data_IF_585019459384
#
_entry.id   IF_585019459384
#
_cell.length_a   1.000
_cell.length_b   1.000
_cell.length_c   1.000
_cell.angle_alpha   90.00
_cell.angle_beta   90.00
_cell.angle_gamma   90.00
#
_symmetry.space_group_name_H-M   'P 1'
#
loop_
_entity.id
_entity.type
_entity.pdbx_description
1 polymer ?
#
# COMPACT_ATOMS: atom_id res chain seq x y z
N UNK A 1 2.75 -0.93 -1.95
CA UNK A 1 1.56 0.22 -2.20
C UNK A 1 0.70 -0.17 -3.66
N UNK A 2 1.36 0.71 -4.59
CA UNK A 2 0.55 0.67 -5.50
C UNK A 2 0.63 -0.58 -6.53
N UNK A 3 1.62 -1.20 -6.69
CA UNK A 3 2.00 -2.27 -7.71
C UNK A 3 1.65 -4.09 -6.83
N UNK A 4 1.08 -3.82 -5.73
CA UNK A 4 0.73 -4.95 -5.19
C UNK A 4 -0.79 -4.28 -3.78
N UNK A 5 -1.52 -3.22 -3.85
CA UNK A 5 -2.52 -3.17 -3.08
C UNK A 5 -1.95 -3.58 -1.71
N UNK A 6 -0.75 -3.79 -0.90
CA UNK A 6 -0.40 -3.66 0.43
C UNK A 6 -0.57 -2.41 1.16
N UNK A 7 -1.39 -3.19 2.87
CA UNK A 7 -1.62 -2.41 4.00
C UNK A 7 -0.13 -1.42 4.14
N UNK A 8 -0.33 -0.02 4.63
CA UNK A 8 1.19 0.15 5.17
C UNK A 8 1.66 -0.33 6.45
N UNK A 9 1.15 -1.06 7.20
CA UNK A 9 1.93 -2.46 8.08
C UNK A 9 2.18 -3.59 7.60
N UNK A 10 1.68 -4.11 6.70
CA UNK A 10 2.31 -4.76 5.71
C UNK A 10 3.34 -4.80 4.67
N UNK A 11 3.57 -3.28 4.46
CA UNK A 11 4.87 -2.97 3.58
C UNK A 11 6.10 -2.99 5.25
N UNK A 12 5.75 -2.32 5.86
CA UNK A 12 6.61 -2.24 7.08
C UNK A 12 6.78 -3.68 7.40
N UNK A 13 6.20 -4.48 7.69
CA UNK A 13 6.79 -6.35 8.10
C UNK A 13 7.18 -6.77 7.02
N UNK A 14 7.31 -6.38 5.62
CA UNK A 14 8.42 -7.12 4.77
C UNK A 14 9.75 -7.41 5.32
N UNK A 15 10.13 -8.99 4.88
CA UNK A 15 11.55 -9.03 4.92
C UNK A 15 12.37 -9.44 4.13
N UNK A 16 13.45 -9.53 3.69
CA UNK A 16 13.99 -9.86 2.39
C UNK A 16 13.45 -11.18 2.21
N UNK A 17 13.49 -11.83 3.21
CA UNK A 17 13.40 -13.30 3.01
C UNK A 17 11.88 -13.62 3.01
N UNK A 18 11.36 -12.74 2.64
CA UNK A 18 9.43 -12.90 2.23
C UNK A 18 9.29 -12.76 0.37
N UNK A 19 10.83 -12.72 -0.25
CA UNK A 19 10.87 -12.61 -1.44
C UNK A 19 11.73 -13.44 -2.00
N UNK A 20 10.85 -14.41 -3.38
CA UNK A 20 11.31 -15.35 -4.12
C UNK A 20 11.83 -14.95 -5.39
N UNK A 21 13.09 -14.59 -5.55
CA UNK A 21 13.38 -13.69 -6.96
C UNK A 21 13.46 -14.56 -8.08
N UNK A 22 13.59 -15.88 -8.12
CA UNK A 22 13.57 -16.57 -9.46
C UNK A 22 12.19 -16.32 -9.60
N UNK A 23 11.39 -16.77 -8.48
CA UNK A 23 9.81 -16.39 -9.06
C UNK A 23 8.93 -15.36 -9.34
N UNK A 24 9.70 -14.09 -8.92
CA UNK A 24 8.84 -12.80 -8.87
C UNK A 24 8.04 -12.95 -8.01
N UNK A 25 8.11 -13.28 -6.95
CA UNK A 25 7.01 -13.63 -5.47
C UNK A 25 7.30 -12.67 -4.26
N UNK A 26 6.12 -12.20 -3.38
CA UNK A 26 6.53 -12.07 -2.17
C UNK A 26 5.49 -12.84 -1.39
N UNK A 27 5.36 -13.06 0.03
CA UNK A 27 5.40 -13.81 0.55
C UNK A 27 4.42 -12.56 1.74
N UNK A 28 3.13 -12.33 1.72
CA UNK A 28 2.85 -11.50 2.55
C UNK A 28 2.38 -12.20 4.39
N UNK A 29 3.00 -12.07 4.94
CA UNK A 29 2.66 -12.79 6.56
C UNK A 29 2.91 -12.47 7.69
N UNK A 30 2.93 -11.17 7.34
CA UNK A 30 2.83 -10.15 8.65
C UNK A 30 2.93 -8.55 8.54
N UNK A 31 2.09 -8.03 9.71
CA UNK A 31 2.42 -6.22 9.57
C UNK A 31 3.19 -5.79 11.07
N UNK A 32 3.22 -4.63 11.02
CA UNK A 32 3.85 -3.74 11.78
C UNK A 32 2.77 -2.96 12.25
N UNK A 33 2.51 -2.89 13.41
CA UNK A 33 1.55 -1.97 14.00
C UNK A 33 1.88 -1.35 15.11
N UNK A 34 1.38 -0.18 15.58
CA UNK A 34 1.33 0.90 16.50
C UNK A 34 1.44 0.01 17.82
N UNK A 35 1.54 -0.51 19.20
CA UNK A 35 1.11 -0.68 20.33
C UNK A 35 1.53 0.23 21.38
N UNK A 36 0.14 0.84 21.75
CA UNK A 36 0.49 2.32 23.03
C UNK A 36 0.52 1.49 24.17
N UNK A 37 1.86 2.45 24.37
CA UNK A 37 1.72 2.10 26.29
C UNK A 37 1.06 2.86 27.15
N UNK A 38 0.20 2.25 27.72
CA UNK A 38 -0.55 2.98 29.23
C UNK A 38 -0.02 3.60 29.87
N UNK A 39 -0.27 4.94 30.60
CA UNK A 39 0.19 4.91 32.12
C UNK A 39 -0.97 4.47 33.07
N UNK A 40 -0.54 4.08 34.29
CA UNK A 40 -1.65 4.01 35.47
C UNK A 40 -3.34 5.20 35.23
N UNK A 41 -3.22 5.99 34.34
CA UNK A 41 -4.03 7.07 34.40
C UNK A 41 -5.30 6.57 33.05
N UNK A 42 -4.35 5.90 32.35
CA UNK A 42 -4.83 5.44 31.24
C UNK A 42 -4.88 6.04 29.85
N UNK A 43 -3.64 7.65 30.03
CA UNK A 43 -3.25 7.57 29.23
C UNK A 43 -1.94 7.37 28.27
N UNK A 44 -1.74 7.51 27.47
CA UNK A 44 -1.02 7.16 26.14
C UNK A 44 0.21 8.09 26.13
N UNK A 45 1.43 6.83 27.08
CA UNK A 45 2.87 7.73 27.60
C UNK A 45 3.67 7.40 25.98
N UNK A 46 3.85 6.52 25.29
CA UNK A 46 4.53 5.92 24.52
C UNK A 46 3.99 4.83 23.41
N UNK A 47 4.28 5.04 22.39
CA UNK A 47 4.38 3.87 21.22
C UNK A 47 5.32 2.79 20.55
N UNK A 48 4.95 1.51 21.02
CA UNK A 48 5.99 1.00 20.43
C UNK A 48 5.52 0.63 19.40
N UNK A 49 6.37 -0.03 18.37
CA UNK A 49 6.37 -0.61 16.96
C UNK A 49 6.23 -2.36 17.33
N UNK A 50 5.42 -3.03 17.37
CA UNK A 50 5.22 -5.03 17.32
C UNK A 50 4.90 -5.39 16.10
N UNK A 51 5.64 -6.22 15.48
CA UNK A 51 5.45 -7.44 14.57
C UNK A 51 3.89 -8.20 15.10
N UNK A 52 3.50 -8.49 14.07
CA UNK A 52 1.91 -8.96 14.06
C UNK A 52 1.42 -9.98 13.02
N UNK A 53 1.07 -10.85 13.36
CA UNK A 53 0.58 -11.86 12.17
C UNK A 53 -0.44 -10.84 11.91
N UNK A 54 -1.18 -11.44 10.50
CA UNK A 54 -2.46 -11.22 9.97
C UNK A 54 -3.79 -11.70 10.92
N UNK A 55 -4.37 -10.61 10.74
CA UNK A 55 -5.92 -10.72 11.88
C UNK A 55 -6.88 -11.72 10.88
N UNK A 56 -6.61 -12.63 10.27
CA UNK A 56 -7.58 -13.36 9.11
C UNK A 56 -6.40 -13.90 7.99
N UNK A 57 -6.93 -15.40 8.18
CA UNK A 57 -6.20 -16.12 6.95
C UNK A 57 -5.99 -15.36 5.66
N UNK A 58 -7.49 -14.89 4.99
CA UNK A 58 -7.48 -14.28 3.50
C UNK A 58 -5.88 -13.37 3.83
N UNK A 59 -5.10 -12.81 5.01
CA UNK A 59 -4.17 -11.55 4.76
C UNK A 59 -2.98 -12.13 4.86
N UNK A 60 -3.05 -13.84 4.61
CA UNK A 60 -1.53 -14.58 3.96
C UNK A 60 -1.98 -14.91 2.65
N UNK A 61 -1.10 -14.30 2.15
CA UNK A 61 -0.97 -14.91 0.56
C UNK A 61 0.41 -14.25 0.04
N UNK A 62 0.71 -14.81 -1.34
CA UNK A 62 2.12 -14.83 -2.44
C UNK A 62 1.10 -14.34 -3.43
N UNK A 63 1.95 -12.98 -3.78
CA UNK A 63 1.61 -12.33 -4.50
C UNK A 63 2.59 -12.39 -6.06
N UNK A 64 2.47 -12.51 -6.98
CA UNK A 64 3.24 -12.14 -8.15
C UNK A 64 3.81 -10.42 -8.18
N UNK A 65 5.21 -10.12 -8.40
CA UNK A 65 5.72 -8.65 -7.82
C UNK A 65 5.91 -8.37 -9.88
N UNK A 66 5.65 -7.31 -10.21
CA UNK A 66 6.91 -6.81 -11.47
C UNK A 66 8.01 -7.06 -11.34
N UNK A 67 8.65 -7.07 -11.99
CA UNK A 67 10.33 -7.34 -12.46
C UNK A 67 11.05 -5.86 -11.57
N UNK A 68 10.21 -4.82 -12.57
CA UNK A 68 11.24 -3.24 -11.74
C UNK A 68 10.82 -3.33 -10.21
N UNK A 69 10.12 -4.24 -9.59
CA UNK A 69 10.04 -3.88 -8.25
C UNK A 69 10.39 -4.63 -7.83
N UNK A 70 10.59 -6.01 -8.03
CA UNK A 70 11.73 -6.77 -7.23
C UNK A 70 13.90 -6.66 -7.43
N UNK A 71 13.56 -5.86 -8.77
CA UNK A 71 15.07 -5.09 -8.65
C UNK A 71 15.29 -3.42 -8.06
N UNK A 72 14.21 -3.09 -7.76
CA UNK A 72 13.96 -2.07 -6.26
C UNK A 72 14.93 -2.96 -5.26
N UNK A 73 14.15 -3.79 -5.11
CA UNK A 73 14.19 -4.38 -3.49
C UNK A 73 15.71 -5.28 -3.42
N UNK A 74 16.22 -5.72 -4.64
CA UNK A 74 17.59 -6.40 -4.21
C UNK A 74 18.46 -5.02 -4.11
N UNK A 75 18.24 -3.86 -4.90
CA UNK A 75 19.02 -2.84 -5.00
C UNK A 75 18.91 -2.39 -3.64
N UNK A 76 17.59 -1.72 -2.86
CA UNK A 76 17.11 -2.12 -1.18
C UNK A 76 18.26 -3.03 -0.28
N UNK A 77 18.35 -4.27 -0.61
CA UNK A 77 18.93 -5.05 0.01
C UNK A 77 20.65 -4.61 0.05
N UNK A 78 21.64 -4.80 -1.37
CA UNK A 78 22.81 -4.00 -1.14
C UNK A 78 22.90 -3.01 -0.35
N UNK A 79 21.76 -1.89 -0.29
CA UNK A 79 21.99 -0.88 0.68
C UNK A 79 22.10 -0.85 2.00
N UNK A 80 21.37 -1.91 2.38
CA UNK A 80 21.23 -2.23 3.76
C UNK A 80 22.55 -3.20 4.20
N UNK A 81 23.06 -3.43 3.47
CA UNK A 81 24.15 -4.44 3.34
C UNK A 81 25.16 -3.26 3.65
N UNK A 82 25.44 -2.25 2.54
CA UNK A 82 26.97 -1.40 3.23
C UNK A 82 26.20 -0.22 4.52
N UNK A 83 24.75 -0.27 4.93
CA UNK A 83 24.55 0.36 6.03
C UNK A 83 24.86 -0.78 7.24
N UNK A 84 24.95 -1.70 7.15
CA UNK A 84 25.61 -2.51 8.04
C UNK A 84 26.59 -2.72 8.41
N UNK A 85 27.51 -2.47 7.61
CA UNK A 85 29.00 -2.90 7.28
C UNK A 85 29.38 -1.35 8.41
N UNK A 86 28.71 -0.39 8.00
CA UNK A 86 28.83 1.61 8.24
C UNK A 86 28.78 1.22 9.62
N UNK A 87 27.65 0.67 10.25
CA UNK A 87 26.88 0.73 11.45
C UNK A 87 27.78 -0.46 12.83
N UNK A 88 28.07 -1.21 11.82
CA UNK A 88 28.77 -2.41 13.10
C UNK A 88 28.21 -2.93 13.69
N UNK A 89 28.51 -3.27 15.03
CA UNK A 89 27.65 -3.82 16.11
C UNK A 89 26.63 -2.77 16.61
N UNK A 90 26.59 -1.72 16.20
CA UNK A 90 25.28 -0.88 16.64
C UNK A 90 24.02 -1.07 15.52
N UNK A 91 24.31 -1.84 14.36
CA UNK A 91 23.28 -2.47 13.45
C UNK A 91 22.20 -3.54 14.37
N UNK A 92 20.57 -3.18 14.03
CA UNK A 92 20.03 -4.27 14.57
C UNK A 92 19.14 -4.88 13.76
N UNK A 93 19.73 -5.93 13.08
CA UNK A 93 19.67 -6.88 11.88
C UNK A 93 17.89 -7.60 11.97
N UNK A 94 17.09 -7.36 11.90
CA UNK A 94 15.91 -7.60 11.90
C UNK A 94 15.27 -8.44 10.61
N UNK A 95 16.09 -8.08 9.22
CA UNK A 95 15.51 -7.98 7.63
C UNK A 95 15.19 -7.88 6.97
N UNK A 96 14.26 -6.21 7.64
CA UNK A 96 13.14 -5.57 7.50
C UNK A 96 13.59 -4.85 6.20
N UNK A 97 13.00 -5.15 5.22
CA UNK A 97 13.34 -4.21 3.90
C UNK A 97 12.89 -2.44 4.36
N UNK A 98 11.94 -2.14 4.56
CA UNK A 98 11.67 -0.66 5.15
C UNK A 98 12.08 -0.72 6.46
N UNK A 99 13.83 -0.77 6.85
CA UNK A 99 14.67 -0.59 7.66
C UNK A 99 15.09 0.77 8.16
N UNK A 100 15.49 1.87 8.88
CA UNK A 100 16.73 2.61 8.85
C UNK A 100 18.16 2.16 8.62
N UNK A 101 18.81 3.54 8.60
CA UNK A 101 20.29 3.06 8.17
C UNK A 101 20.66 2.03 9.75
N UNK A 102 20.41 2.35 11.02
CA UNK A 102 20.29 1.08 11.97
C UNK A 102 19.99 0.18 11.92
N UNK A 103 19.20 -1.10 11.15
CA UNK A 103 18.28 -1.75 10.97
C UNK A 103 16.73 -1.54 11.67
N UNK A 104 16.51 -0.71 12.66
CA UNK A 104 15.22 -0.63 13.27
C UNK A 104 14.15 -0.40 12.29
N UNK A 105 13.22 -0.47 11.89
CA UNK A 105 11.91 -0.65 11.08
C UNK A 105 11.33 0.57 10.92
N UNK A 106 10.94 1.34 10.13
CA UNK A 106 10.39 2.33 10.30
C UNK A 106 8.99 2.46 11.03
N UNK A 107 8.72 3.81 11.85
CA UNK A 107 7.17 3.94 12.10
C UNK A 107 6.18 4.02 10.96
N UNK A 108 5.01 3.75 11.57
CA UNK A 108 3.74 4.36 10.82
C UNK A 108 3.64 5.65 10.31
N UNK A 109 4.22 6.61 11.02
CA UNK A 109 4.53 7.77 10.59
C UNK A 109 5.37 8.15 9.77
N UNK A 110 6.25 8.19 10.44
CA UNK A 110 7.68 8.77 9.54
C UNK A 110 7.55 7.63 8.03
N UNK A 111 7.00 6.82 7.74
CA UNK A 111 6.62 6.32 6.25
C UNK A 111 5.70 7.53 5.58
N UNK A 112 4.96 7.72 6.04
CA UNK A 112 3.76 8.72 5.46
C UNK A 112 4.11 9.88 5.44
N UNK A 113 5.24 10.71 6.50
CA UNK A 113 5.79 11.72 6.17
C UNK A 113 6.95 11.29 4.77
N UNK A 114 7.68 10.34 5.14
CA UNK A 114 8.53 10.05 3.81
C UNK A 114 7.99 10.34 2.09
N UNK A 115 6.94 9.78 2.13
CA UNK A 115 5.78 9.58 0.88
C UNK A 115 5.39 10.95 0.67
N UNK A 116 4.81 11.70 1.66
CA UNK A 116 4.57 13.30 1.06
C UNK A 116 5.61 14.08 1.08
N UNK A 117 7.14 13.74 1.89
CA UNK A 117 7.88 14.61 0.96
C UNK A 117 8.43 13.79 -0.38
N UNK A 118 8.30 12.90 -0.78
CA UNK A 118 8.40 12.23 -1.97
C UNK A 118 7.63 12.84 -3.16
N UNK A 119 6.30 12.91 -2.54
CA UNK A 119 5.12 13.60 -4.05
C UNK A 119 5.83 14.91 -4.03
N UNK A 120 5.76 16.15 -2.75
CA UNK A 120 6.10 17.20 -2.85
C UNK A 120 7.52 17.76 -3.64
N UNK A 121 8.62 16.96 -3.41
CA UNK A 121 10.03 16.81 -4.14
C UNK A 121 9.58 16.71 -5.65
N UNK A 122 8.92 15.94 -6.08
CA UNK A 122 8.47 15.54 -7.45
C UNK A 122 7.38 15.91 -8.19
N UNK A 123 6.76 17.62 -7.17
CA UNK A 123 5.42 18.04 -8.16
C UNK A 123 4.30 17.43 -8.21
N UNK A 124 4.43 16.35 -7.21
CA UNK A 124 3.02 15.04 -7.38
C UNK A 124 1.96 15.60 -6.31
N UNK A 125 0.64 15.41 -6.68
CA UNK A 125 -0.08 15.44 -5.35
C UNK A 125 -0.03 14.51 -4.41
N UNK A 126 -0.07 15.23 -2.87
CA UNK A 126 -0.18 14.48 -2.20
C UNK A 126 -0.77 12.89 -1.69
N UNK A 127 -0.18 11.82 -1.64
CA UNK A 127 -1.25 10.55 -1.59
C UNK A 127 -0.51 9.76 -0.47
N UNK A 128 -1.41 8.61 -0.11
CA UNK A 128 -1.34 7.84 1.29
C UNK A 128 -1.29 6.75 0.76
N UNK A 129 -0.52 5.95 2.00
CA UNK A 129 -0.33 4.55 1.49
C UNK A 129 -1.95 4.00 0.89
N UNK A 130 -2.63 4.36 1.90
CA UNK A 130 -4.00 3.37 1.47
C UNK A 130 -4.73 4.48 -0.06
N UNK A 131 -4.17 5.26 -0.22
CA UNK A 131 -4.98 5.88 -1.26
C UNK A 131 -3.93 5.07 -2.54
N UNK A 132 -2.69 4.73 -2.24
CA UNK A 132 -1.91 3.93 -3.48
C UNK A 132 -2.87 2.44 -3.78
N UNK A 133 -3.06 1.96 -2.59
CA UNK A 133 -3.72 0.90 -2.38
C UNK A 133 -5.52 0.74 -3.18
N UNK A 134 -6.39 1.64 -2.71
CA UNK A 134 -7.14 2.29 -3.65
C UNK A 134 -7.07 2.54 -5.20
N UNK A 135 -5.73 3.46 -5.45
CA UNK A 135 -5.67 3.21 -6.93
C UNK A 135 -5.44 1.64 -8.16
N UNK A 136 -4.84 0.96 -6.60
CA UNK A 136 -4.29 -0.20 -7.14
C UNK A 136 -5.60 -1.17 -7.32
N UNK A 137 -6.66 -1.23 -6.99
CA UNK A 137 -8.17 -1.77 -6.75
C UNK A 137 -8.91 -1.03 -7.67
N UNK A 138 -8.70 0.74 -7.91
CA UNK A 138 -9.56 1.07 -9.27
C UNK A 138 -9.02 0.79 -10.31
N UNK A 139 -7.68 0.49 -10.76
CA UNK A 139 -6.90 0.28 -11.94
C UNK A 139 -7.21 -0.94 -12.14
N UNK A 140 -7.35 -2.23 -11.23
CA UNK A 140 -7.96 -3.80 -11.51
C UNK A 140 -9.41 -3.52 -11.85
N UNK A 141 -10.06 -2.57 -11.24
CA UNK A 141 -11.57 -2.93 -11.87
C UNK A 141 -11.87 -1.95 -13.10
N UNK A 142 -11.10 -1.11 -13.43
CA UNK A 142 -11.03 -0.83 -15.24
C UNK A 142 -10.75 -1.66 -15.78
N UNK A 143 -9.58 -2.26 -15.47
CA UNK A 143 -9.01 -3.33 -16.32
C UNK A 143 -10.01 -4.63 -16.78
N UNK A 144 -11.04 -4.20 -16.14
CA UNK A 144 -11.96 -6.07 -15.94
C UNK A 144 -11.65 -7.05 -14.84
N UNK A 145 -10.81 -7.00 -14.08
CA UNK A 145 -10.27 -8.07 -12.93
C UNK A 145 -11.99 -8.71 -12.65
N UNK A 146 -11.70 -9.90 -11.94
CA UNK A 146 -13.32 -9.74 -11.50
C UNK A 146 -12.97 -9.88 -9.84
N UNK A 147 -13.98 -8.96 -9.36
CA UNK A 147 -13.68 -8.79 -7.66
C UNK A 147 -13.59 -9.50 -7.03
N UNK A 148 -13.48 -11.11 -6.86
CA UNK A 148 -13.15 -11.96 -6.04
C UNK A 148 -11.70 -11.90 -6.53
N UNK A 149 -11.06 -11.98 -7.89
CA UNK A 149 -9.95 -12.04 -7.73
C UNK A 149 -8.86 -10.76 -7.25
N UNK A 150 -9.53 -9.24 -7.24
CA UNK A 150 -9.37 -8.25 -6.57
C UNK A 150 -9.08 -8.45 -4.93
N UNK A 151 -10.16 -8.87 -4.31
CA UNK A 151 -10.32 -8.92 -3.19
C UNK A 151 -9.23 -10.18 -2.53
N UNK A 152 -8.75 -11.39 -2.88
CA UNK A 152 -8.06 -12.23 -2.82
C UNK A 152 -6.52 -11.47 -2.95
N UNK A 153 -6.21 -10.20 -3.98
CA UNK A 153 -5.15 -9.71 -4.08
C UNK A 153 -4.94 -8.86 -2.93
N UNK A 154 -5.64 -7.98 -2.51
CA UNK A 154 -5.86 -7.34 -1.51
C UNK A 154 -6.04 -8.23 0.04
N UNK A 155 -6.38 -9.05 0.13
CA UNK A 155 -6.58 -9.97 1.19
C UNK A 155 -7.81 -9.21 2.07
N UNK A 156 -8.46 -9.07 1.56
CA UNK A 156 -10.07 -8.50 2.24
C UNK A 156 -10.42 -9.86 2.61
N UNK A 157 -11.03 -9.75 4.00
CA UNK A 157 -11.93 -11.10 4.64
C UNK A 157 -13.21 -11.08 4.27
N UNK A 158 -13.59 -10.18 3.50
CA UNK A 158 -15.15 -9.88 2.58
C UNK A 158 -15.15 -9.09 1.99
N UNK A 159 -15.38 -9.76 0.41
CA UNK A 159 -15.39 -9.50 -1.05
C UNK A 159 -16.40 -7.55 -1.08
N UNK A 160 -17.55 -7.85 0.10
CA UNK A 160 -18.09 -6.12 0.65
C UNK A 160 -16.97 -5.22 0.79
N UNK A 161 -15.98 -5.52 1.26
CA UNK A 161 -15.25 -4.41 1.19
C UNK A 161 -14.44 -3.66 -0.58
N UNK A 162 -13.96 -5.06 -1.27
CA UNK A 162 -13.87 -4.65 -2.59
C UNK A 162 -14.69 -4.45 -3.26
N UNK A 163 -16.53 -4.35 -3.22
CA UNK A 163 -17.61 -4.52 -3.80
C UNK A 163 -17.86 -2.51 -3.46
N UNK A 164 -17.40 -2.03 -2.30
CA UNK A 164 -17.43 -0.76 -2.03
C UNK A 164 -16.73 0.13 -2.87
N UNK A 165 -15.60 0.11 -3.00
CA UNK A 165 -14.41 0.22 -4.53
C UNK A 165 -14.97 0.24 -5.60
N UNK A 166 -16.00 -0.70 -5.90
CA UNK A 166 -16.69 -0.94 -7.12
C UNK A 166 -17.31 0.37 -7.46
N UNK A 167 -18.29 0.26 -6.41
CA UNK A 167 -19.42 1.50 -6.69
C UNK A 167 -18.93 2.51 -6.74
N UNK A 168 -17.58 3.07 -6.04
CA UNK A 168 -17.23 4.63 -5.97
C UNK A 168 -16.68 4.76 -7.51
N UNK A 169 -16.12 3.38 -7.95
CA UNK A 169 -15.40 3.92 -8.89
C UNK A 169 -16.71 3.61 -9.76
N UNK A 170 -18.00 3.35 -10.45
CA UNK A 170 -18.80 3.21 -11.02
C UNK A 170 -19.91 4.80 -11.03
N UNK A 171 -19.76 4.81 -9.85
CA UNK A 171 -20.64 6.08 -9.48
C UNK A 171 -19.83 7.18 -10.03
N UNK A 172 -17.96 7.40 -10.10
CA UNK A 172 -17.58 8.57 -10.50
C UNK A 172 -17.75 8.50 -12.12
N UNK A 173 -17.63 7.03 -13.20
CA UNK A 173 -18.17 7.10 -14.11
C UNK A 173 -19.82 7.64 -15.00
N UNK A 174 -20.23 6.95 -14.10
CA UNK A 174 -21.95 7.91 -14.19
C UNK A 174 -21.66 9.50 -14.17
N UNK A 175 -20.92 9.71 -13.45
CA UNK A 175 -21.17 11.24 -12.87
C UNK A 175 -20.67 11.95 -14.08
N UNK A 176 -19.05 11.65 -14.61
CA UNK A 176 -18.38 11.62 -15.94
C UNK A 176 -19.26 11.91 -17.36
N UNK A 177 -20.19 10.42 -17.40
CA UNK A 177 -21.06 10.22 -18.28
C UNK A 177 -22.07 11.14 -18.50
N UNK A 178 -22.78 11.76 -17.26
CA UNK A 178 -23.74 12.91 -17.05
C UNK A 178 -23.23 14.15 -17.50
N UNK A 179 -22.21 14.57 -16.87
CA UNK A 179 -21.07 15.68 -17.55
C UNK A 179 -21.27 16.06 -19.13
N UNK A 180 -20.96 14.43 -19.81
CA UNK A 180 -20.56 14.73 -21.00
C UNK A 180 -22.24 14.74 -21.79
N UNK A 181 -22.94 14.23 -21.18
CA UNK A 181 -24.50 14.29 -21.60
C UNK A 181 -25.03 15.79 -21.56
N UNK A 182 -24.33 16.49 -20.42
CA UNK A 182 -25.17 18.01 -20.46
C UNK A 182 -24.15 18.41 -21.03
N UNK A 183 -22.89 18.35 -21.40
CA UNK A 183 -21.96 19.45 -22.54
C UNK A 183 -22.05 19.25 -23.34
N UNK A 184 -22.42 17.85 -24.20
CA UNK A 184 -22.41 17.78 -25.59
C UNK A 184 -23.79 17.58 -25.83
N UNK A 185 -24.91 17.67 -24.64
CA UNK A 185 -26.42 17.67 -25.45
C UNK A 185 -26.63 18.61 -26.80
N UNK A 186 -27.00 17.98 -28.04
CA UNK A 186 -27.67 19.04 -28.69
C UNK A 186 -28.39 20.36 -28.42
N UNK A 187 -28.33 21.32 -28.66
CA UNK A 187 -29.41 22.42 -28.63
C UNK A 187 -30.23 22.03 -29.16
N UNK A 188 -31.57 22.00 -28.71
CA UNK A 188 -32.80 22.06 -28.71
C UNK A 188 -33.02 23.03 -29.71
N UNK A 189 -33.01 22.66 -30.74
CA UNK A 189 -33.43 23.90 -32.15
C UNK A 189 -34.77 24.31 -31.63
N UNK A 190 -34.97 25.11 -31.24
CA UNK A 190 -36.22 26.21 -31.20
C UNK A 190 -37.12 25.96 -32.30
N UNK A 191 -38.05 24.91 -32.12
CA UNK A 191 -39.29 24.63 -32.24
C UNK A 191 -40.22 26.09 -32.13
N UNK A 192 -40.27 27.26 -32.41
CA UNK A 192 -40.99 28.02 -33.15
C UNK A 192 -41.72 28.32 -34.10
N UNK A 193 -43.11 27.76 -33.91
CA UNK A 193 -43.44 28.06 -35.54
C UNK A 193 -45.17 27.44 -35.35
#
# INVERSE_FOLDING_TARGET
>A
GLFCGLRKGEILGLKFSDFDFEKNTVRISRQIVANPKLSGSFNIEEYSLIEREPKTENSYRILRVPKAVMDEVERRQRKVQLDKEYAGEKYRDNGYVCCRDNGRPHSLSSFNQALTKLCNRNGLSVVTVHGLRHMFATILIESGVPLVKISGLLGHSSIHTTYEYYCDVMDEKDKIIAFMNDTFAPEKAGMEG
#
